data_IF_189163758360
#
_entry.id   IF_189163758360
#
_cell.length_a   1.000
_cell.length_b   1.000
_cell.length_c   1.000
_cell.angle_alpha   90.00
_cell.angle_beta   90.00
_cell.angle_gamma   90.00
#
_symmetry.space_group_name_H-M   'P 1'
#
loop_
_entity.id
_entity.type
_entity.pdbx_description
1 polymer ?
#
# COMPACT_ATOMS: atom_id res chain seq x y z
N UNK A 1 -22.29 3.99 8.35
CA UNK A 1 -22.60 4.31 7.04
C UNK A 1 -21.92 5.84 6.87
N UNK A 2 -21.40 5.92 6.20
CA UNK A 2 -20.82 7.52 5.86
C UNK A 2 -18.91 7.45 5.77
N UNK A 3 -18.61 8.52 5.78
CA UNK A 3 -16.95 8.35 5.89
C UNK A 3 -16.48 7.87 7.06
N UNK A 4 -15.80 6.96 7.04
CA UNK A 4 -15.24 6.01 8.15
C UNK A 4 -13.64 5.79 8.05
N UNK A 5 -13.02 5.46 9.09
CA UNK A 5 -11.42 5.13 8.83
C UNK A 5 -11.74 3.59 9.36
N UNK A 6 -10.93 2.79 8.82
CA UNK A 6 -10.48 1.48 9.19
C UNK A 6 -9.39 1.20 10.27
N UNK A 7 -9.31 1.93 10.77
CA UNK A 7 -7.76 1.86 11.86
C UNK A 7 -8.36 1.48 13.36
N UNK A 8 -7.35 1.26 13.78
CA UNK A 8 -6.68 0.60 15.12
C UNK A 8 -7.54 -1.00 15.55
N UNK A 9 -8.96 -0.92 16.24
CA UNK A 9 -9.64 -2.16 16.36
C UNK A 9 -10.57 -2.20 15.70
N UNK A 10 -10.89 -1.35 14.62
CA UNK A 10 -11.63 -1.66 13.03
C UNK A 10 -10.66 -1.72 12.07
N UNK A 11 -9.45 -2.22 12.10
CA UNK A 11 -8.23 -2.70 10.96
C UNK A 11 -8.54 -3.79 10.02
N UNK A 12 -8.65 -4.14 9.28
CA UNK A 12 -8.63 -5.20 8.54
C UNK A 12 -7.21 -5.85 8.27
N UNK A 13 -6.89 -6.79 8.56
CA UNK A 13 -5.75 -7.52 8.50
C UNK A 13 -4.65 -6.18 9.74
N UNK A 14 -3.76 -5.85 8.76
CA UNK A 14 -2.71 -4.85 9.19
C UNK A 14 -2.61 -4.01 8.32
N UNK A 15 -3.44 -4.10 7.07
CA UNK A 15 -3.65 -2.90 6.23
C UNK A 15 -2.56 -3.56 4.59
N UNK A 16 -2.34 -4.51 4.48
CA UNK A 16 -1.70 -5.17 2.68
C UNK A 16 -3.75 -5.05 1.98
N UNK A 17 -4.37 -5.43 2.62
CA UNK A 17 -5.70 -4.94 0.83
C UNK A 17 -6.15 -3.66 1.56
N UNK A 18 -6.47 -3.28 2.81
CA UNK A 18 -6.92 -2.00 2.81
C UNK A 18 -7.00 -1.43 3.71
N UNK A 19 -6.08 -0.06 3.40
CA UNK A 19 -5.33 1.17 3.93
C UNK A 19 -5.17 2.14 3.38
N UNK A 20 -5.85 3.40 3.69
CA UNK A 20 -5.45 4.62 3.11
C UNK A 20 -6.33 4.39 1.64
N UNK A 21 -7.77 5.01 1.62
CA UNK A 21 -8.20 5.31 0.83
C UNK A 21 -8.38 6.75 0.33
N UNK A 22 -7.00 7.58 0.75
CA UNK A 22 -6.63 8.75 0.16
C UNK A 22 -5.62 9.03 0.37
N UNK A 23 -4.95 8.23 -0.88
CA UNK A 23 -3.19 7.89 -0.10
C UNK A 23 -2.38 9.29 -0.69
N UNK A 24 -2.94 10.25 -1.11
CA UNK A 24 -2.11 11.42 -2.17
C UNK A 24 -2.05 12.50 -1.07
N UNK A 25 -1.89 12.61 0.10
CA UNK A 25 -1.46 13.59 1.35
C UNK A 25 -0.81 12.86 2.19
N UNK A 26 0.18 12.10 2.04
CA UNK A 26 1.36 11.65 3.50
C UNK A 26 0.69 11.33 4.12
N UNK A 27 -0.41 10.10 4.49
CA UNK A 27 -0.29 9.53 5.46
C UNK A 27 -1.29 11.01 6.82
N UNK A 28 -2.04 11.61 6.63
CA UNK A 28 -2.65 12.49 7.21
C UNK A 28 -3.73 12.43 7.26
N UNK A 29 -4.96 11.78 6.15
CA UNK A 29 -6.04 11.77 6.13
C UNK A 29 -6.28 10.19 6.03
N UNK A 30 -7.11 9.16 6.72
CA UNK A 30 -7.34 7.84 6.24
C UNK A 30 -8.92 8.00 6.45
N UNK A 31 -9.40 7.75 5.34
CA UNK A 31 -10.79 7.33 5.05
C UNK A 31 -11.27 6.53 3.83
N UNK A 32 -12.77 6.07 4.19
CA UNK A 32 -13.24 5.40 3.09
C UNK A 32 -15.06 5.67 3.33
N UNK A 33 -15.28 6.12 2.36
CA UNK A 33 -16.78 6.18 2.34
C UNK A 33 -17.55 5.07 1.90
N UNK A 34 -18.07 4.26 3.22
CA UNK A 34 -18.75 2.81 3.24
C UNK A 34 -19.94 2.72 4.04
N UNK A 35 -20.61 1.55 3.60
CA UNK A 35 -21.66 1.03 4.16
C UNK A 35 -20.99 -0.41 5.00
N UNK A 36 -20.90 -0.17 6.54
CA UNK A 36 -20.44 -1.68 6.93
C UNK A 36 -21.26 -1.97 7.71
N UNK A 37 -21.93 -3.84 7.72
CA UNK A 37 -22.43 -4.40 8.33
C UNK A 37 -21.44 -5.28 8.77
N UNK A 38 -21.56 -5.70 10.59
CA UNK A 38 -21.14 -6.38 11.59
C UNK A 38 -22.06 -7.88 11.95
N UNK A 39 -21.68 -8.73 11.22
CA UNK A 39 -22.61 -10.02 11.85
C UNK A 39 -21.21 -10.78 13.28
N UNK A 40 -21.68 -10.57 14.61
CA UNK A 40 -21.44 -11.21 15.41
C UNK A 40 -21.66 -12.88 15.48
N UNK A 41 -21.20 -13.54 14.88
CA UNK A 41 -21.82 -14.89 15.09
C UNK A 41 -21.60 -15.70 16.14
N UNK A 42 -20.12 -15.06 16.46
CA UNK A 42 -20.47 -16.06 18.39
C UNK A 42 -18.69 -14.67 18.60
N UNK A 43 -19.02 -15.37 20.09
CA UNK A 43 -17.65 -14.73 20.90
C UNK A 43 -16.15 -15.09 20.30
N UNK A 44 -15.68 -13.60 20.00
CA UNK A 44 -14.13 -13.65 18.64
C UNK A 44 -14.79 -14.46 17.03
N UNK A 45 -15.80 -14.53 16.86
CA UNK A 45 -16.05 -15.04 15.84
C UNK A 45 -16.90 -13.80 14.92
N UNK A 46 -16.29 -13.06 13.72
CA UNK A 46 -17.03 -12.06 13.14
C UNK A 46 -17.26 -11.92 11.67
N UNK A 47 -18.11 -11.75 10.85
CA UNK A 47 -18.54 -11.46 9.63
C UNK A 47 -18.75 -10.10 9.63
N UNK A 48 -17.71 -9.26 8.53
CA UNK A 48 -18.13 -7.78 8.27
C UNK A 48 -18.28 -8.09 6.64
N UNK A 49 -19.39 -7.04 6.39
CA UNK A 49 -19.93 -6.81 4.60
C UNK A 49 -19.89 -5.34 4.77
N UNK A 50 -18.94 -5.14 3.82
CA UNK A 50 -18.48 -3.70 3.70
C UNK A 50 -18.89 -3.37 2.32
N UNK A 51 -19.16 -2.29 1.79
CA UNK A 51 -19.55 -1.58 0.43
C UNK A 51 -18.39 -0.67 0.66
N UNK A 52 -17.61 -0.36 -0.73
CA UNK A 52 -17.08 1.25 -0.50
C UNK A 52 -17.11 1.74 -1.48
N UNK A 53 -17.14 2.96 -1.81
CA UNK A 53 -17.18 3.82 -2.25
C UNK A 53 -16.11 4.91 -2.53
N UNK A 54 -14.99 4.95 -2.79
CA UNK A 54 -13.77 6.44 -3.29
C UNK A 54 -13.72 6.99 -4.01
N UNK A 55 -14.80 8.32 -4.06
CA UNK A 55 -14.55 9.07 -5.42
C UNK A 55 -13.57 9.55 -5.37
N UNK A 56 -13.02 9.70 -6.79
CA UNK A 56 -11.52 10.32 -7.38
C UNK A 56 -11.75 11.83 -6.83
N UNK A 57 -12.68 12.59 -6.54
CA UNK A 57 -12.97 14.15 -5.86
C UNK A 57 -14.04 13.76 -4.83
N UNK A 58 -14.16 15.18 -3.93
CA UNK A 58 -15.11 15.14 -3.40
C UNK A 58 -16.20 15.41 -3.85
N UNK A 59 -17.43 14.54 -3.90
CA UNK A 59 -18.92 14.23 -4.37
C UNK A 59 -19.97 14.23 -2.84
N UNK A 60 -19.89 13.96 -1.58
CA UNK A 60 -20.29 13.56 -0.49
C UNK A 60 -20.53 14.88 0.41
N UNK A 61 -18.99 15.70 0.62
CA UNK A 61 -19.47 16.37 1.53
C UNK A 61 -19.22 17.75 1.31
N UNK A 62 -19.65 19.08 1.62
CA UNK A 62 -19.42 20.36 1.85
C UNK A 62 -17.92 20.33 1.62
N UNK A 63 -17.33 21.37 0.43
CA UNK A 63 -16.09 21.63 0.50
C UNK A 63 -16.03 23.22 0.94
N UNK A 64 -14.84 23.19 2.03
CA UNK A 64 -14.13 24.63 3.11
C UNK A 64 -13.91 25.35 2.54
N UNK A 65 -12.56 24.39 1.94
CA UNK A 65 -11.72 25.21 1.53
C UNK A 65 -11.13 24.71 -0.43
N UNK A 66 -11.87 25.64 -1.35
CA UNK A 66 -11.11 25.05 -2.37
C UNK A 66 -10.09 25.03 -2.71
N UNK A 67 -9.10 24.29 -3.44
CA UNK A 67 -8.13 24.99 -3.79
C UNK A 67 -7.76 25.50 -5.08
N UNK A 68 -6.50 25.82 -5.47
CA UNK A 68 -5.77 26.75 -6.58
C UNK A 68 -5.79 25.16 -7.87
N UNK A 69 -5.48 25.28 -8.69
CA UNK A 69 -5.26 24.33 -9.36
C UNK A 69 -3.80 24.12 -9.97
N UNK A 70 -3.25 22.83 -9.77
CA UNK A 70 -1.71 22.84 -9.59
C UNK A 70 -0.97 22.97 -11.12
N UNK A 71 -1.72 21.62 -11.84
CA UNK A 71 -0.89 21.43 -12.81
C UNK A 71 -2.34 21.20 -14.49
N UNK A 72 -1.75 21.99 -15.53
CA UNK A 72 -2.51 21.62 -16.36
C UNK A 72 -2.55 20.24 -17.10
N UNK A 73 -1.27 18.97 -17.14
CA UNK A 73 -1.78 17.70 -16.82
C UNK A 73 -2.53 16.91 -15.76
N UNK A 74 -3.06 15.62 -16.94
CA UNK A 74 -3.98 15.27 -16.33
C UNK A 74 -3.65 14.23 -15.03
N UNK A 75 -2.23 13.58 -15.84
CA UNK A 75 -1.18 12.65 -15.09
C UNK A 75 -0.41 13.29 -14.35
N UNK A 76 -0.20 14.50 -13.90
CA UNK A 76 0.72 15.34 -12.90
C UNK A 76 -0.82 15.92 -11.71
N UNK A 77 -1.77 16.54 -12.37
CA UNK A 77 -2.75 17.18 -11.47
C UNK A 77 -3.32 16.62 -9.90
N UNK A 78 -2.62 17.07 -8.93
CA UNK A 78 -3.73 16.70 -7.50
C UNK A 78 -5.06 17.17 -7.19
N UNK A 79 -5.18 18.60 -8.30
CA UNK A 79 -6.35 19.41 -8.11
C UNK A 79 -7.04 19.84 -9.25
N UNK A 80 -8.39 19.15 -8.91
CA UNK A 80 -9.08 19.10 -10.57
C UNK A 80 -10.46 19.86 -9.91
N UNK A 81 -10.54 21.45 -10.72
CA UNK A 81 -11.30 22.07 -10.76
C UNK A 81 -11.80 22.52 -9.18
N UNK A 82 -10.73 22.84 -8.63
CA UNK A 82 -10.49 23.36 -7.11
C UNK A 82 -11.13 22.44 -6.02
N UNK A 83 -11.08 21.48 -6.81
CA UNK A 83 -11.70 19.95 -5.64
C UNK A 83 -9.79 19.05 -5.11
N UNK A 84 -9.89 18.76 -4.51
CA UNK A 84 -8.19 17.53 -4.52
C UNK A 84 -8.71 16.48 -5.13
N UNK A 85 -7.53 15.87 -5.76
CA UNK A 85 -7.91 14.68 -5.78
C UNK A 85 -7.55 13.67 -4.53
N UNK A 86 -8.65 12.46 -4.21
CA UNK A 86 -8.20 11.59 -3.41
C UNK A 86 -7.74 10.59 -3.64
N UNK A 87 -8.42 9.74 -4.70
CA UNK A 87 -7.62 8.95 -5.48
C UNK A 87 -7.55 8.85 -6.58
N UNK A 88 -6.75 8.19 -7.56
CA UNK A 88 -6.41 7.80 -9.25
C UNK A 88 -7.43 8.12 -10.11
N UNK A 89 -8.57 7.56 -9.71
CA UNK A 89 -9.90 7.00 -10.38
C UNK A 89 -11.22 6.66 -9.42
N UNK A 90 -12.25 6.91 -10.07
CA UNK A 90 -13.06 6.53 -9.62
C UNK A 90 -13.38 4.86 -8.51
N UNK A 91 -12.97 4.60 -7.41
CA UNK A 91 -13.32 3.15 -7.00
C UNK A 91 -14.51 2.50 -6.05
N UNK A 92 -14.59 1.64 -6.42
CA UNK A 92 -15.99 0.93 -5.70
C UNK A 92 -15.99 -0.37 -5.47
N UNK A 93 -16.44 -0.76 -4.23
CA UNK A 93 -16.56 -2.14 -4.47
C UNK A 93 -16.91 -2.87 -2.96
N UNK A 94 -17.01 -3.92 -2.92
CA UNK A 94 -17.93 -5.01 -2.09
C UNK A 94 -16.74 -5.80 -1.37
N UNK A 95 -16.87 -6.05 0.14
CA UNK A 95 -15.95 -7.14 0.64
C UNK A 95 -16.72 -7.86 1.73
N UNK A 96 -16.39 -9.17 1.95
CA UNK A 96 -16.98 -9.76 2.85
C UNK A 96 -15.38 -10.55 3.34
N UNK A 97 -15.56 -10.39 4.83
CA UNK A 97 -14.35 -10.35 5.71
C UNK A 97 -14.29 -10.89 7.18
N UNK A 98 -14.10 -12.38 7.24
CA UNK A 98 -13.78 -13.09 7.85
C UNK A 98 -13.15 -12.69 9.13
N UNK A 99 -13.14 -12.48 10.41
CA UNK A 99 -12.34 -12.39 11.74
C UNK A 99 -12.38 -13.58 12.76
N UNK A 100 -11.49 -14.80 12.88
CA UNK A 100 -11.92 -15.97 13.54
C UNK A 100 -10.95 -16.46 14.49
N UNK A 101 -11.07 -15.97 16.02
CA UNK A 101 -10.03 -16.51 16.55
C UNK A 101 -10.34 -17.91 17.24
N UNK A 102 -9.45 -18.85 15.92
CA UNK A 102 -9.72 -20.06 16.27
C UNK A 102 -9.79 -21.18 17.05
N UNK A 103 -8.48 -20.28 18.24
CA UNK A 103 -7.70 -21.04 19.38
C UNK A 103 -7.23 -19.86 20.18
N UNK A 104 -6.65 -20.13 21.55
CA UNK A 104 -6.62 -18.84 22.66
C UNK A 104 -5.06 -18.10 21.47
N UNK A 105 -4.30 -18.82 20.66
CA UNK A 105 -3.11 -18.22 20.18
C UNK A 105 -3.24 -18.31 18.72
N UNK A 106 -4.23 -18.64 17.96
CA UNK A 106 -4.24 -18.75 16.59
C UNK A 106 -5.72 -17.63 16.04
N UNK A 107 -5.61 -16.73 15.19
CA UNK A 107 -6.58 -16.26 14.42
C UNK A 107 -6.60 -16.07 13.18
N UNK A 108 -7.10 -16.79 11.96
CA UNK A 108 -7.37 -17.01 11.26
C UNK A 108 -8.91 -15.50 10.42
N UNK A 109 -8.48 -14.98 9.28
CA UNK A 109 -8.79 -14.10 8.79
C UNK A 109 -8.57 -14.28 7.17
N UNK A 110 -10.07 -14.94 6.90
CA UNK A 110 -10.28 -15.37 5.46
C UNK A 110 -11.78 -14.31 4.64
N UNK A 111 -11.13 -13.93 3.60
CA UNK A 111 -11.78 -12.65 3.01
C UNK A 111 -11.71 -13.09 1.23
N UNK A 112 -13.01 -12.31 0.75
CA UNK A 112 -13.43 -12.07 -0.33
C UNK A 112 -13.65 -10.43 -0.93
N UNK A 113 -13.00 -10.21 -1.60
CA UNK A 113 -13.14 -8.61 -2.24
C UNK A 113 -13.51 -8.65 -3.50
N UNK A 114 -14.64 -7.85 -3.82
CA UNK A 114 -14.68 -7.19 -5.52
C UNK A 114 -14.20 -6.07 -5.33
N UNK A 115 -13.52 -5.17 -6.53
CA UNK A 115 -13.08 -3.93 -6.72
C UNK A 115 -13.43 -3.72 -8.15
N UNK A 116 -13.99 -2.65 -8.31
CA UNK A 116 -14.20 -1.82 -9.83
C UNK A 116 -13.36 -0.43 -9.53
N UNK A 117 -12.50 -0.41 -10.79
CA UNK A 117 -11.87 1.44 -10.68
C UNK A 117 -11.74 1.28 -12.31
N UNK A 118 -12.39 2.84 -12.37
CA UNK A 118 -13.01 3.42 -13.58
C UNK A 118 -11.16 3.68 -14.22
N UNK A 119 -11.70 3.79 -15.64
CA UNK A 119 -10.79 3.72 -16.34
C UNK A 119 -9.25 5.31 -16.45
N UNK A 120 -7.91 4.72 -16.37
CA UNK A 120 -7.10 6.00 -16.57
C UNK A 120 -6.14 5.67 -17.86
N UNK A 121 -6.52 7.31 -18.37
CA UNK A 121 -5.05 7.31 -19.47
C UNK A 121 -5.81 5.96 -20.50
N UNK A 122 -4.69 4.94 -20.98
CA UNK A 122 -5.22 4.10 -21.76
C UNK A 122 -5.47 2.31 -21.11
N UNK A 123 -5.59 2.67 -19.75
CA UNK A 123 -5.79 1.27 -18.85
C UNK A 123 -7.89 1.79 -18.43
N UNK A 124 -8.47 0.23 -19.48
CA UNK A 124 -9.87 0.73 -18.95
C UNK A 124 -10.69 0.72 -17.65
N UNK A 125 -11.28 0.55 -17.78
CA UNK A 125 -12.19 0.12 -16.26
C UNK A 125 -11.81 -1.03 -15.82
N UNK A 126 -11.37 -1.15 -14.62
CA UNK A 126 -11.01 -2.44 -13.75
C UNK A 126 -12.06 -3.33 -13.53
N UNK A 127 -11.94 -4.57 -12.98
CA UNK A 127 -12.94 -5.35 -12.66
C UNK A 127 -12.31 -6.50 -11.72
N UNK A 128 -12.20 -6.69 -10.66
CA UNK A 128 -10.86 -7.34 -9.84
C UNK A 128 -12.33 -8.29 -8.72
N UNK A 129 -11.91 -9.65 -8.73
CA UNK A 129 -12.03 -10.29 -7.38
C UNK A 129 -10.94 -11.06 -6.79
N UNK A 130 -10.40 -10.70 -5.81
CA UNK A 130 -9.39 -10.98 -4.40
C UNK A 130 -10.09 -12.20 -3.54
N UNK A 131 -9.72 -13.10 -3.42
CA UNK A 131 -9.47 -14.06 -2.42
C UNK A 131 -8.39 -14.13 -1.76
N UNK A 132 -8.58 -14.21 -0.63
CA UNK A 132 -7.04 -14.47 0.33
C UNK A 132 -7.58 -14.82 2.03
N UNK A 133 -6.60 -14.66 2.45
CA UNK A 133 -6.26 -15.46 4.00
C UNK A 133 -5.49 -15.18 4.52
N UNK A 134 -5.58 -14.37 5.78
CA UNK A 134 -4.68 -13.79 6.82
C UNK A 134 -4.24 -14.83 8.18
N UNK A 135 -3.45 -15.20 8.60
CA UNK A 135 -3.37 -16.34 9.64
C UNK A 135 -2.09 -15.16 10.88
N UNK A 136 -2.87 -15.51 11.84
CA UNK A 136 -1.86 -15.04 13.22
C UNK A 136 -1.59 -16.36 14.40
N UNK A 137 -0.67 -16.58 14.87
CA UNK A 137 -0.03 -17.40 14.83
C UNK A 137 1.20 -17.16 16.41
N UNK A 138 0.59 -17.41 17.64
CA UNK A 138 1.72 -16.83 18.81
C UNK A 138 2.37 -18.25 19.86
N UNK A 139 3.08 -18.30 20.01
CA UNK A 139 4.07 -19.30 21.19
C UNK A 139 4.60 -19.29 21.72
N UNK A 140 4.16 -18.73 22.83
CA UNK A 140 5.52 -18.91 23.96
C UNK A 140 6.15 -17.00 23.57
N UNK A 141 7.33 -17.23 23.11
CA UNK A 141 8.25 -15.89 22.47
C UNK A 141 7.61 -15.59 21.21
N UNK A 142 7.63 -16.58 20.41
CA UNK A 142 7.46 -16.66 18.91
C UNK A 142 6.44 -16.34 18.98
N UNK A 143 6.25 -15.45 17.24
CA UNK A 143 5.01 -15.27 16.57
C UNK A 143 5.15 -15.70 15.43
N UNK A 144 4.37 -16.21 14.46
CA UNK A 144 3.94 -15.88 13.06
C UNK A 144 3.03 -15.32 12.29
N UNK A 145 2.99 -14.46 11.56
CA UNK A 145 2.02 -13.72 10.82
C UNK A 145 2.01 -13.97 9.44
N UNK A 146 0.92 -13.50 8.84
CA UNK A 146 0.81 -13.70 7.05
C UNK A 146 -0.26 -13.56 6.50
N UNK A 147 -0.36 -13.08 5.37
CA UNK A 147 -1.24 -12.81 4.58
C UNK A 147 -0.75 -13.42 3.26
N UNK A 148 -2.37 -13.73 2.38
CA UNK A 148 -1.94 -14.72 0.84
C UNK A 148 -3.33 -14.40 0.01
N UNK A 149 -2.93 -13.65 -0.78
CA UNK A 149 -4.25 -13.60 -1.93
C UNK A 149 -3.70 -13.79 -3.07
N UNK A 150 -4.96 -14.06 -4.13
CA UNK A 150 -4.97 -14.12 -5.45
C UNK A 150 -5.98 -13.49 -5.87
N UNK A 151 -5.77 -12.91 -7.12
CA UNK A 151 -6.51 -11.93 -8.12
C UNK A 151 -6.54 -12.25 -9.25
N UNK A 152 -8.55 -12.28 -9.85
CA UNK A 152 -8.71 -12.78 -11.23
C UNK A 152 -9.90 -11.46 -11.71
N UNK A 153 -9.42 -10.88 -13.04
CA UNK A 153 -10.34 -9.91 -13.31
C UNK A 153 -10.01 -9.64 -14.58
N UNK A 154 -10.44 -8.28 -14.73
CA UNK A 154 -10.43 -8.14 -16.72
C UNK A 154 -10.59 -6.58 -16.87
N UNK A 155 -9.47 -5.95 -17.26
CA UNK A 155 -9.89 -4.66 -18.18
C UNK A 155 -11.17 -4.70 -19.08
N UNK A 156 -11.84 -3.82 -19.28
CA UNK A 156 -13.08 -4.26 -19.73
C UNK A 156 -12.73 -3.84 -21.01
N UNK A 157 -13.12 -4.70 -22.24
CA UNK A 157 -12.62 -4.63 -23.49
C UNK A 157 -11.39 -5.33 -23.65
N UNK A 158 -10.51 -5.33 -23.11
CA UNK A 158 -8.90 -6.08 -23.30
C UNK A 158 -8.63 -7.00 -23.17
N UNK A 159 -7.88 -7.58 -21.96
CA UNK A 159 -6.90 -8.09 -21.30
C UNK A 159 -7.49 -8.79 -19.85
N UNK A 160 -7.29 -9.91 -19.68
CA UNK A 160 -7.45 -10.78 -18.41
C UNK A 160 -6.63 -10.00 -17.07
N UNK A 161 -6.87 -10.44 -15.87
CA UNK A 161 -5.77 -9.65 -14.84
C UNK A 161 -5.98 -11.44 -13.91
N UNK A 162 -4.86 -11.44 -13.56
CA UNK A 162 -4.38 -13.23 -12.72
C UNK A 162 -2.91 -12.39 -11.98
N UNK A 163 -3.15 -12.09 -10.78
CA UNK A 163 -2.40 -11.73 -9.58
C UNK A 163 -2.25 -12.48 -8.27
N UNK A 164 -1.06 -12.38 -7.86
CA UNK A 164 -1.11 -13.22 -6.67
C UNK A 164 -0.03 -11.71 -5.96
N UNK A 165 -0.39 -11.74 -4.54
CA UNK A 165 0.50 -11.23 -3.65
C UNK A 165 0.12 -11.61 -2.37
N UNK A 166 1.37 -11.50 -1.07
CA UNK A 166 1.66 -11.86 0.23
C UNK A 166 2.78 -11.59 0.90
N UNK A 167 2.57 -11.91 2.26
CA UNK A 167 3.59 -11.58 2.77
C UNK A 167 3.45 -12.62 3.95
N UNK A 168 4.93 -12.56 5.03
CA UNK A 168 5.19 -13.67 5.87
C UNK A 168 6.03 -13.17 6.85
N UNK A 169 5.91 -13.54 8.03
CA UNK A 169 6.60 -12.88 9.07
C UNK A 169 7.32 -13.43 10.53
N UNK A 170 7.72 -13.77 10.58
CA UNK A 170 8.08 -14.82 12.29
C UNK A 170 8.68 -14.05 12.92
N UNK A 171 8.68 -13.99 14.30
CA UNK A 171 9.07 -12.81 14.71
C UNK A 171 9.42 -13.75 16.77
N UNK A 172 10.65 -13.32 17.20
CA UNK A 172 10.91 -13.53 18.40
C UNK A 172 11.28 -12.69 19.50
N UNK A 173 11.06 -12.72 20.63
CA UNK A 173 10.85 -11.17 21.67
C UNK A 173 11.85 -12.08 23.04
N UNK A 174 12.83 -11.55 23.24
CA UNK A 174 13.76 -11.48 24.14
C UNK A 174 13.13 -11.02 25.14
N UNK A 175 12.49 -11.26 26.55
CA UNK A 175 12.02 -10.61 27.32
C UNK A 175 13.08 -10.28 28.33
N UNK A 176 14.16 -11.45 28.64
CA UNK A 176 15.01 -11.12 29.82
C UNK A 176 16.36 -10.48 29.55
N UNK A 177 16.84 -9.94 28.35
CA UNK A 177 17.60 -9.37 27.52
C UNK A 177 17.32 -7.55 27.79
N UNK A 178 18.35 -7.00 28.46
CA UNK A 178 17.48 -5.44 28.54
C UNK A 178 17.28 -5.02 26.89
N UNK A 179 16.20 -4.10 27.24
CA UNK A 179 15.03 -3.29 26.42
C UNK A 179 14.64 -4.23 25.70
N UNK A 180 13.96 -5.74 25.68
CA UNK A 180 13.08 -6.68 25.47
C UNK A 180 13.46 -6.60 23.98
N UNK A 181 14.29 -6.89 23.11
CA UNK A 181 14.44 -6.79 21.72
C UNK A 181 13.67 -8.05 21.13
N UNK A 182 12.96 -7.50 20.23
CA UNK A 182 11.76 -8.73 19.28
C UNK A 182 12.09 -8.36 18.22
N UNK A 183 13.02 -9.45 17.55
CA UNK A 183 13.63 -9.45 16.07
C UNK A 183 12.55 -9.87 15.24
N UNK A 184 12.28 -9.60 14.18
CA UNK A 184 11.45 -9.97 12.93
C UNK A 184 12.09 -10.33 11.85
N UNK A 185 11.78 -11.28 11.37
CA UNK A 185 12.21 -11.43 9.78
C UNK A 185 11.45 -11.71 9.20
N UNK A 186 11.19 -11.33 7.97
CA UNK A 186 9.96 -11.59 6.69
C UNK A 186 10.23 -11.70 5.04
N UNK A 187 9.28 -11.98 4.80
CA UNK A 187 9.58 -12.24 3.29
C UNK A 187 7.94 -11.26 2.52
N UNK A 188 8.10 -10.35 1.62
CA UNK A 188 6.39 -10.04 0.84
C UNK A 188 6.78 -10.40 -0.43
N UNK A 189 5.80 -10.79 -1.41
CA UNK A 189 5.93 -11.15 -3.12
C UNK A 189 4.41 -10.46 -3.49
N UNK A 190 5.00 -9.61 -4.59
CA UNK A 190 3.64 -8.76 -5.44
C UNK A 190 4.15 -9.60 -6.55
N UNK A 191 2.99 -10.13 -7.27
CA UNK A 191 3.53 -10.54 -8.53
C UNK A 191 3.60 -9.85 -9.56
N UNK A 192 4.40 -9.22 -10.90
CA UNK A 192 4.54 -8.23 -11.87
C UNK A 192 4.11 -8.88 -13.22
N UNK A 193 3.63 -7.90 -13.99
CA UNK A 193 3.13 -8.43 -15.32
C UNK A 193 4.38 -8.79 -16.24
N UNK A 194 3.82 -10.25 -16.59
CA UNK A 194 4.20 -10.07 -18.36
C UNK A 194 3.91 -9.49 -19.71
N UNK A 195 4.67 -8.64 -20.62
CA UNK A 195 4.44 -8.21 -21.39
C UNK A 195 4.52 -8.89 -23.10
N UNK A 196 4.98 -10.23 -22.59
CA UNK A 196 4.26 -11.40 -23.59
C UNK A 196 3.48 -12.14 -23.32
N UNK A 197 2.79 -11.96 -22.73
CA UNK A 197 1.45 -13.20 -22.31
C UNK A 197 0.36 -11.97 -22.81
N UNK A 198 -1.02 -12.83 -22.60
CA UNK A 198 -2.71 -12.11 -23.18
C UNK A 198 -3.13 -11.88 -21.79
N UNK A 199 -2.40 -11.52 -20.61
CA UNK A 199 -2.80 -11.37 -18.93
C UNK A 199 -2.25 -10.35 -18.40
N UNK A 200 -2.83 -9.34 -17.80
CA UNK A 200 -1.73 -8.68 -16.98
C UNK A 200 -1.72 -10.04 -15.27
N UNK A 201 -0.59 -9.98 -15.37
CA UNK A 201 -0.18 -11.13 -14.08
C UNK A 201 0.59 -9.78 -12.75
N UNK A 202 0.29 -8.69 -13.10
CA UNK A 202 0.75 -7.64 -11.67
C UNK A 202 -0.53 -7.85 -10.60
N UNK A 203 0.57 -7.54 -9.49
CA UNK A 203 -0.44 -7.68 -8.57
C UNK A 203 -1.02 -6.11 -8.60
N UNK A 204 -2.40 -6.09 -8.48
CA UNK A 204 -3.12 -4.73 -8.25
C UNK A 204 -3.74 -4.60 -7.34
N UNK A 205 -3.09 -3.06 -6.39
CA UNK A 205 -3.65 -2.83 -4.78
C UNK A 205 -4.67 -2.33 -4.75
N UNK A 206 -5.78 -3.07 -4.01
CA UNK A 206 -7.07 -2.76 -3.85
C UNK A 206 -7.69 -1.55 -3.00
N UNK A 207 -7.87 -1.58 -2.06
CA UNK A 207 -7.93 -0.02 -1.22
C UNK A 207 -7.14 -0.05 -0.45
N UNK A 208 -5.92 0.05 -0.79
CA UNK A 208 -4.84 -0.06 0.03
C UNK A 208 -3.44 0.57 -1.19
N UNK A 209 -3.33 2.03 -0.44
CA UNK A 209 -2.49 2.99 -1.19
C UNK A 209 -1.83 3.27 0.16
N UNK A 210 -1.63 3.10 0.78
CA UNK A 210 -0.43 3.79 2.06
C UNK A 210 0.83 2.96 2.19
N UNK A 211 1.72 3.52 3.14
CA UNK A 211 3.24 2.72 3.46
C UNK A 211 3.24 1.26 3.55
N UNK A 212 3.47 0.55 2.63
CA UNK A 212 3.67 -1.23 2.44
C UNK A 212 4.78 -1.25 3.76
N UNK A 213 5.85 -1.65 2.67
CA UNK A 213 7.32 -1.88 3.10
C UNK A 213 7.88 -0.49 4.42
N UNK A 214 7.89 0.64 3.63
CA UNK A 214 8.08 2.43 4.43
C UNK A 214 7.73 3.61 3.61
N UNK A 215 7.54 4.25 3.87
CA UNK A 215 6.74 5.28 3.74
C UNK A 215 7.77 5.91 2.58
N UNK A 216 8.98 6.29 2.40
CA UNK A 216 9.67 6.83 1.29
C UNK A 216 9.53 5.93 0.14
N UNK A 217 9.80 4.73 -0.37
CA UNK A 217 9.38 3.91 -1.33
C UNK A 217 8.12 4.06 -1.56
N UNK A 218 7.24 4.28 -1.25
CA UNK A 218 5.96 4.90 -1.89
C UNK A 218 5.87 5.85 -2.36
N UNK A 219 6.77 6.53 -2.54
CA UNK A 219 6.95 7.72 -3.45
C UNK A 219 8.13 7.37 -5.06
N UNK A 220 8.85 6.87 -4.52
CA UNK A 220 10.15 6.12 -5.89
C UNK A 220 9.22 5.34 -7.02
N UNK A 221 8.12 4.43 -5.89
CA UNK A 221 7.46 3.44 -7.29
C UNK A 221 6.62 3.95 -7.78
N UNK A 222 5.96 5.86 -7.56
CA UNK A 222 4.79 6.42 -7.98
C UNK A 222 5.52 6.13 -9.82
N UNK A 223 6.64 6.91 -10.49
CA UNK A 223 7.03 7.20 -11.48
C UNK A 223 6.75 5.86 -12.21
N UNK A 224 6.96 4.53 -11.52
CA UNK A 224 7.24 3.13 -12.30
C UNK A 224 5.60 3.20 -12.59
N UNK A 225 4.76 3.63 -12.40
CA UNK A 225 3.45 3.01 -12.21
C UNK A 225 1.95 4.28 -12.46
N UNK A 226 2.70 5.07 -12.72
CA UNK A 226 2.25 6.65 -12.95
C UNK A 226 1.09 6.23 -14.06
N UNK A 227 1.19 5.72 -15.00
CA UNK A 227 0.63 5.36 -16.00
C UNK A 227 -0.99 4.17 -15.24
N UNK A 228 -0.95 3.52 -14.59
CA UNK A 228 -2.18 2.76 -13.82
C UNK A 228 -2.42 3.29 -12.86
N UNK A 229 -2.09 4.09 -11.95
CA UNK A 229 -2.27 4.65 -10.86
C UNK A 229 -2.27 5.85 -10.75
N UNK A 230 -2.55 6.99 -11.53
CA UNK A 230 -2.23 8.31 -11.73
C UNK A 230 -0.80 8.62 -10.83
N UNK A 231 -1.06 10.08 -10.63
CA UNK A 231 0.26 10.88 -9.79
C UNK A 231 -0.11 10.46 -7.90
N UNK A 232 -0.89 9.38 -7.91
CA UNK A 232 -0.72 8.60 -6.32
C UNK A 232 0.04 7.86 -6.23
N UNK A 233 1.06 8.11 -4.99
CA UNK A 233 1.90 7.30 -4.51
C UNK A 233 1.58 5.86 -3.94
N UNK A 234 2.23 4.96 -3.43
CA UNK A 234 2.42 3.15 -3.24
C UNK A 234 1.22 2.46 -4.08
N UNK A 235 1.76 2.43 -5.44
CA UNK A 235 0.99 1.21 -6.63
C UNK A 235 2.04 0.56 -6.37
N UNK A 236 1.52 -0.66 -5.00
CA UNK A 236 2.63 -1.59 -4.84
C UNK A 236 2.57 -2.66 -5.81
N UNK A 237 3.59 -3.19 -6.77
CA UNK A 237 3.72 -3.85 -7.56
C UNK A 237 4.44 -4.39 -7.35
N UNK A 238 5.14 -5.80 -8.39
CA UNK A 238 6.05 -6.43 -9.21
C UNK A 238 7.64 -6.02 -8.35
N UNK A 239 7.28 -6.81 -6.98
CA UNK A 239 7.99 -6.50 -5.44
C UNK A 239 8.21 -7.76 -5.21
N UNK A 240 9.58 -8.46 -4.82
CA UNK A 240 9.68 -9.09 -3.33
C UNK A 240 10.66 -8.65 -2.72
N UNK A 241 10.63 -8.99 -1.63
CA UNK A 241 12.15 -8.47 -0.76
C UNK A 241 12.21 -9.37 0.83
N UNK A 242 13.03 -9.04 1.57
CA UNK A 242 13.54 -9.32 2.69
C UNK A 242 13.66 -8.38 3.21
N UNK A 243 12.91 -8.32 4.82
CA UNK A 243 12.55 -7.13 5.46
C UNK A 243 12.80 -8.10 7.05
N UNK A 244 13.73 -7.27 7.67
CA UNK A 244 14.62 -7.28 8.65
C UNK A 244 14.24 -6.38 9.69
N UNK A 245 13.39 -6.61 10.86
CA UNK A 245 12.82 -5.85 11.91
C UNK A 245 13.44 -6.01 13.32
N UNK A 246 14.07 -4.85 13.71
CA UNK A 246 14.57 -5.05 15.68
C UNK A 246 14.39 -3.90 16.49
N UNK A 247 13.15 -4.39 16.48
CA UNK A 247 12.09 -3.25 17.48
C UNK A 247 12.62 -3.60 19.22
N UNK A 248 12.81 -2.46 19.82
CA UNK A 248 13.31 -2.39 21.26
C UNK A 248 12.39 -1.05 22.14
N UNK A 249 12.41 -1.82 23.38
CA UNK A 249 11.54 -0.76 24.58
C UNK A 249 12.63 -0.13 25.61
N UNK A 250 13.72 0.54 25.05
CA UNK A 250 14.73 1.35 26.07
C UNK A 250 14.50 1.75 27.50
N UNK A 251 13.01 2.48 27.42
CA UNK A 251 12.60 2.92 28.69
C UNK A 251 11.32 3.18 28.59
N UNK A 252 10.69 3.01 29.73
CA UNK A 252 8.96 3.02 29.62
C UNK A 252 8.48 4.26 28.73
N UNK A 253 7.28 3.91 27.73
CA UNK A 253 6.17 4.58 26.72
C UNK A 253 7.62 4.72 25.97
N UNK A 254 9.04 4.32 25.75
CA UNK A 254 9.88 4.54 24.72
C UNK A 254 9.82 3.56 23.46
N UNK A 255 9.27 3.81 22.26
CA UNK A 255 9.54 2.72 21.10
C UNK A 255 10.14 2.52 20.23
N UNK A 256 11.27 1.87 20.13
CA UNK A 256 12.66 2.19 18.84
C UNK A 256 12.39 0.87 17.93
N UNK A 257 12.34 1.27 16.57
CA UNK A 257 11.96 0.38 15.45
C UNK A 257 13.58 0.53 14.46
N UNK A 258 14.58 -0.81 14.46
CA UNK A 258 15.28 -0.44 13.42
C UNK A 258 14.38 -1.16 12.21
N UNK A 259 14.77 -0.99 11.21
CA UNK A 259 14.70 -2.44 9.72
C UNK A 259 15.61 -1.79 9.07
N UNK A 260 16.11 -2.85 8.44
CA UNK A 260 16.54 -3.25 6.87
C UNK A 260 15.93 -3.82 6.13
N UNK A 261 15.86 -3.48 4.96
CA UNK A 261 15.21 -4.10 3.84
C UNK A 261 15.78 -4.13 2.43
N UNK A 262 15.93 -5.40 1.58
CA UNK A 262 15.99 -6.11 0.59
C UNK A 262 15.40 -6.23 -0.33
N UNK A 263 15.15 -5.41 -1.81
CA UNK A 263 14.01 -5.73 -2.74
C UNK A 263 14.23 -5.73 -4.25
N UNK A 264 13.33 -6.63 -5.08
CA UNK A 264 13.37 -6.66 -6.26
C UNK A 264 12.71 -6.77 -6.45
N UNK A 265 12.48 -6.60 -8.03
CA UNK A 265 11.22 -7.06 -9.16
C UNK A 265 11.62 -8.45 -9.16
N UNK A 266 10.36 -8.57 -9.15
CA UNK A 266 9.75 -10.29 -9.94
C UNK A 266 9.27 -10.54 -11.62
N UNK A 267 9.38 -9.22 -12.27
CA UNK A 267 9.68 -8.61 -13.66
C UNK A 267 10.35 -7.55 -13.90
N UNK A 268 11.31 -8.07 -15.06
CA UNK A 268 11.96 -6.74 -15.53
C UNK A 268 10.33 -5.54 -15.81
N UNK A 269 11.27 -4.46 -15.54
CA UNK A 269 10.53 -3.34 -15.83
C UNK A 269 9.74 -2.83 -17.35
N UNK A 270 9.09 -2.38 -17.85
CA UNK A 270 8.83 -2.15 -19.44
C UNK A 270 8.28 -1.03 -19.28
N UNK A 271 8.53 0.12 -20.30
CA UNK A 271 6.65 0.71 -20.71
C UNK A 271 5.90 0.33 -21.16
N UNK A 272 4.75 0.48 -21.35
CA UNK A 272 3.53 -0.27 -21.11
C UNK A 272 2.47 0.23 -22.55
N UNK A 273 2.86 1.83 -22.66
CA UNK A 273 2.06 2.29 -23.56
C UNK A 273 2.74 2.32 -25.26
N UNK A 274 1.96 1.88 -26.38
CA UNK A 274 2.37 1.57 -27.38
C UNK A 274 2.57 3.08 -28.25
N UNK A 275 3.33 2.85 -29.33
CA UNK A 275 3.92 3.90 -30.03
C UNK A 275 2.70 4.87 -30.55
N UNK A 276 1.29 4.22 -30.99
CA UNK A 276 0.17 4.56 -31.56
C UNK A 276 -0.70 5.52 -29.95
N UNK A 277 -0.72 4.98 -28.89
CA UNK A 277 -1.42 5.38 -27.97
C UNK A 277 -0.89 6.83 -27.60
N UNK A 278 0.71 6.72 -27.55
CA UNK A 278 1.87 8.00 -26.93
C UNK A 278 1.60 8.63 -28.35
N UNK A 279 0.65 8.22 -29.57
CA UNK A 279 0.58 9.44 -30.58
C UNK A 279 -0.40 10.41 -30.27
N UNK A 280 -1.71 9.48 -29.79
CA UNK A 280 -2.84 9.67 -29.75
C UNK A 280 -2.68 11.30 -28.42
N UNK A 281 -1.74 11.03 -27.14
CA UNK A 281 -1.85 11.85 -26.03
C UNK A 281 -0.14 11.67 -26.00
N UNK A 282 0.01 13.41 -26.22
CA UNK A 282 1.03 13.75 -26.01
C UNK A 282 1.69 14.07 -24.63
N UNK A 283 1.04 13.71 -23.78
CA UNK A 283 1.44 13.93 -22.28
C UNK A 283 2.01 12.73 -21.68
N UNK A 284 1.12 11.49 -22.35
CA UNK A 284 1.53 10.16 -21.70
C UNK A 284 2.74 9.75 -22.66
N UNK A 285 3.38 10.39 -24.14
CA UNK A 285 4.83 10.41 -24.09
C UNK A 285 5.96 11.19 -23.29
N UNK A 286 5.61 12.03 -22.49
CA UNK A 286 6.61 12.55 -21.55
C UNK A 286 6.55 11.72 -20.89
N UNK A 287 5.79 10.52 -20.33
CA UNK A 287 6.25 9.78 -18.99
C UNK A 287 7.00 8.96 -19.80
N UNK A 288 7.12 8.40 -20.42
CA UNK A 288 8.32 7.67 -21.21
C UNK A 288 9.85 7.58 -20.83
N UNK A 289 9.68 9.48 -21.03
CA UNK A 289 11.13 10.42 -20.53
C UNK A 289 11.48 9.97 -19.06
N UNK A 290 10.49 10.48 -17.87
CA UNK A 290 10.20 10.09 -16.91
C UNK A 290 10.48 8.78 -16.79
N UNK A 291 10.23 7.83 -16.97
CA UNK A 291 10.05 6.68 -16.95
C UNK A 291 11.88 5.85 -17.08
N UNK A 292 12.37 6.10 -18.52
CA UNK A 292 13.69 5.80 -18.20
C UNK A 292 14.91 6.89 -18.14
N UNK A 293 14.15 7.87 -17.70
CA UNK A 293 15.42 8.18 -16.76
C UNK A 293 15.46 8.04 -15.55
N UNK A 294 14.52 7.32 -14.85
CA UNK A 294 14.59 6.40 -13.16
C UNK A 294 15.24 4.83 -13.60
N UNK A 295 14.22 3.98 -14.26
CA UNK A 295 14.22 3.02 -14.27
C UNK A 295 15.48 2.41 -15.77
N UNK A 296 16.13 1.21 -15.20
CA UNK A 296 17.42 1.11 -16.55
C UNK A 296 16.64 0.25 -17.34
N UNK A 297 15.62 -0.84 -17.13
CA UNK A 297 15.19 -1.68 -17.95
C UNK A 297 15.92 -3.04 -17.45
N UNK A 298 16.49 -3.12 -17.25
CA UNK A 298 17.44 -4.51 -17.54
C UNK A 298 17.88 -5.13 -16.49
N UNK A 299 17.55 -4.68 -15.10
CA UNK A 299 17.77 -5.69 -14.07
C UNK A 299 16.90 -5.80 -12.85
N UNK A 300 16.61 -7.07 -12.04
CA UNK A 300 15.65 -6.62 -11.41
C UNK A 300 16.23 -6.36 -9.35
N UNK A 301 17.10 -5.63 -9.35
CA UNK A 301 17.70 -5.51 -7.84
C UNK A 301 17.36 -4.03 -7.98
N UNK A 302 15.75 -3.84 -7.17
CA UNK A 302 15.20 -2.13 -6.68
C UNK A 302 16.51 -1.66 -5.46
N UNK A 303 17.31 -2.21 -5.00
CA UNK A 303 18.54 -1.90 -3.71
C UNK A 303 17.84 -2.28 -2.23
N UNK A 304 18.40 -1.41 -1.82
CA UNK A 304 17.98 -1.94 -0.12
C UNK A 304 17.43 -0.45 0.61
N UNK A 305 16.94 -0.49 1.67
CA UNK A 305 16.10 0.31 2.04
C UNK A 305 16.55 0.55 4.02
N UNK A 306 16.70 1.43 4.68
CA UNK A 306 16.54 1.61 5.90
C UNK A 306 15.80 2.49 6.97
N UNK A 307 15.59 2.10 7.45
CA UNK A 307 14.34 2.54 8.77
C UNK A 307 15.05 2.74 10.08
N UNK A 308 14.76 3.72 10.77
CA UNK A 308 14.72 4.30 11.82
C UNK A 308 13.96 5.07 12.66
N UNK A 309 13.22 4.66 13.80
CA UNK A 309 11.74 5.11 13.94
C UNK A 309 11.22 5.02 15.40
N UNK A 310 11.57 5.90 15.88
CA UNK A 310 11.16 6.20 17.47
C UNK A 310 10.13 6.90 17.67
N UNK A 311 9.08 6.13 18.71
CA UNK A 311 7.95 7.19 19.41
C UNK A 311 8.26 6.63 20.90
N UNK A 312 7.30 8.12 21.12
CA UNK A 312 7.37 8.26 22.46
C UNK A 312 6.27 8.79 23.09
N UNK A 313 5.51 8.10 23.93
CA UNK A 313 4.44 8.68 24.41
C UNK A 313 4.46 9.73 25.55
N UNK A 314 4.57 10.95 25.57
CA UNK A 314 4.45 12.37 26.78
C UNK A 314 3.44 12.08 28.05
N UNK A 315 2.04 11.96 27.03
CA UNK A 315 0.80 12.04 27.95
C UNK A 315 0.18 11.04 27.25
N UNK A 316 -1.04 10.58 28.48
CA UNK A 316 -1.94 9.39 27.26
C UNK A 316 -2.59 10.11 25.91
N UNK A 317 -2.95 11.54 25.79
CA UNK A 317 -2.67 12.39 24.75
C UNK A 317 -2.01 12.84 24.40
N UNK A 318 -1.03 12.86 24.12
CA UNK A 318 0.27 13.12 23.58
C UNK A 318 1.80 12.27 23.20
N UNK A 319 1.63 12.18 22.11
CA UNK A 319 2.89 11.17 21.66
C UNK A 319 3.18 11.56 20.78
N UNK A 320 4.83 11.59 20.62
CA UNK A 320 5.84 12.11 19.37
C UNK A 320 6.25 10.80 18.79
N UNK A 321 6.34 11.30 17.48
CA UNK A 321 7.40 10.04 16.65
C UNK A 321 8.37 11.12 15.59
N UNK A 322 9.48 10.48 15.71
CA UNK A 322 10.45 10.49 15.05
C UNK A 322 10.74 9.68 13.97
N UNK A 323 11.40 9.43 12.63
CA UNK A 323 10.99 8.40 11.45
C UNK A 323 12.33 9.23 10.69
N UNK A 324 13.46 8.20 10.62
CA UNK A 324 14.39 8.36 9.02
C UNK A 324 14.26 7.30 8.17
N UNK A 325 14.31 7.52 7.04
CA UNK A 325 14.63 6.27 5.98
C UNK A 325 15.11 6.78 4.78
N UNK A 326 16.09 6.00 4.40
CA UNK A 326 17.01 6.17 3.78
C UNK A 326 17.32 4.75 2.52
N UNK A 327 17.25 4.79 1.39
CA UNK A 327 16.47 4.16 0.04
C UNK A 327 17.70 4.57 -0.99
N UNK A 328 18.77 3.27 -0.88
CA UNK A 328 19.36 3.26 -1.75
C UNK A 328 19.40 2.36 -3.11
N UNK A 329 19.43 2.76 -3.94
CA UNK A 329 18.77 2.54 -5.55
C UNK A 329 20.18 0.75 -5.86
N UNK A 330 19.45 -0.29 -6.21
CA UNK A 330 20.15 -0.83 -7.09
C UNK A 330 19.96 -0.82 -8.68
N UNK A 331 20.70 -1.49 -9.23
CA UNK A 331 20.45 -1.87 -10.68
C UNK A 331 18.81 -1.93 -11.62
N UNK A 332 18.12 -1.95 -11.10
CA UNK A 332 16.84 -1.29 -11.44
C UNK A 332 16.81 -0.47 -11.76
N UNK A 333 16.86 0.69 -11.12
CA UNK A 333 17.37 2.09 -11.79
C UNK A 333 18.73 2.07 -12.36
N UNK A 334 18.87 3.68 -12.82
CA UNK A 334 19.29 3.80 -13.67
C UNK A 334 20.69 4.10 -13.06
N UNK A 335 22.02 3.96 -13.81
CA UNK A 335 23.66 4.41 -13.04
C UNK A 335 23.18 5.64 -12.53
N UNK A 336 22.41 6.90 -12.88
CA UNK A 336 22.43 7.92 -12.49
C UNK A 336 21.58 8.34 -11.57
N UNK A 337 20.57 7.19 -10.68
CA UNK A 337 19.80 7.16 -9.96
C UNK A 337 20.76 7.67 -8.09
N UNK A 338 20.25 8.05 -7.40
CA UNK A 338 20.72 8.39 -6.40
C UNK A 338 19.89 8.31 -5.48
N UNK A 339 20.49 8.08 -4.09
CA UNK A 339 19.53 7.72 -2.68
C UNK A 339 18.84 8.54 -2.40
N UNK A 340 17.79 8.37 -1.30
CA UNK A 340 17.06 8.86 -0.95
C UNK A 340 16.32 8.74 0.32
N UNK A 341 15.95 9.61 1.07
CA UNK A 341 15.79 10.10 2.35
C UNK A 341 14.84 10.94 2.73
N UNK A 342 13.89 10.39 4.05
CA UNK A 342 12.38 10.66 4.28
C UNK A 342 13.30 11.16 5.97
N UNK A 343 12.76 12.52 6.65
CA UNK A 343 12.70 12.52 7.49
C UNK A 343 11.28 13.17 8.00
N UNK A 344 10.71 12.47 8.93
CA UNK A 344 9.31 12.83 9.39
C UNK A 344 9.42 12.94 11.02
N UNK A 345 8.83 14.30 11.40
CA UNK A 345 8.83 14.26 12.69
C UNK A 345 7.34 14.93 13.12
N UNK A 346 6.63 14.03 13.73
CA UNK A 346 5.36 14.23 14.39
C UNK A 346 5.24 14.64 16.40
N UNK A 347 4.03 15.59 16.17
CA UNK A 347 3.70 15.36 17.45
C UNK A 347 2.30 15.33 17.28
N UNK A 348 1.46 14.01 17.75
CA UNK A 348 -0.05 13.89 17.69
C UNK A 348 -0.56 14.48 19.02
N UNK A 349 -1.56 15.26 19.24
CA UNK A 349 -2.17 15.48 20.60
C UNK A 349 -3.87 15.32 19.82
N UNK A 350 -4.51 14.43 21.35
CA UNK A 350 -5.93 13.80 21.26
C UNK A 350 -6.24 14.67 21.99
N UNK A 351 -7.64 15.52 21.67
CA UNK A 351 -8.61 16.39 22.69
C UNK A 351 -9.60 15.91 23.24
#
# INVERSE_FOLDING_TARGET
>A
IGRQDFLGEDMYGEGFLIFDGTPGDGSRTFFFNAIRARWFIQKNHILDFVFISNPKIERYFPIIHPSYKDFTSEYFMLYYHGKKRLVATDEKGFMIYGKSKLLKNLTLEPYYIFKEEESWGFNPNLHLHTFGIRGVLNWKEWGLRGEFAIQNGRYSGTKDVSGSGGYIYLNRTFKEIPFSPKFEIGYVYLSGDNPHTKKDEGWNPLFSKGGFINELYSYVILVENIFKNGPMPAYWTNLRGLVFNLFLLPYKDLRLRVSYQKMWAVRTPYFPLTTEQMAIDHEAALLKYFFWAMISGEDKNRGQGFTIEGSYKFKPNITGLLKYEHFDPGDFYTPEARDAKLLRIQLEMKF
#
